data_IF_393333516800
#
_entry.id   IF_393333516800
#
_cell.length_a   1.000
_cell.length_b   1.000
_cell.length_c   1.000
_cell.angle_alpha   90.00
_cell.angle_beta   90.00
_cell.angle_gamma   90.00
#
_symmetry.space_group_name_H-M   'P 1'
#
loop_
_entity.id
_entity.type
_entity.pdbx_description
1 polymer ?
#
# COMPACT_ATOMS: atom_id res chain seq x y z
N UNK A 1 -16.80 -5.76 44.20
CA UNK A 1 -15.41 -6.21 43.29
C UNK A 1 -14.99 -5.30 42.35
N UNK A 2 -14.01 -5.38 43.09
CA UNK A 2 -13.21 -3.79 41.94
C UNK A 2 -13.07 -4.11 40.62
N UNK A 3 -13.64 -3.45 39.74
CA UNK A 3 -12.84 -3.42 38.09
C UNK A 3 -11.98 -3.41 38.33
N UNK A 4 -11.23 -4.73 37.24
CA UNK A 4 -9.92 -4.59 36.68
C UNK A 4 -9.51 -4.24 35.62
N UNK A 5 -9.02 -2.41 35.54
CA UNK A 5 -7.92 -2.30 34.69
C UNK A 5 -7.30 -2.21 34.17
N UNK A 6 -7.79 -2.88 32.51
CA UNK A 6 -6.87 -3.08 31.76
C UNK A 6 -5.74 -2.25 31.63
N UNK A 7 -5.20 -1.68 32.14
CA UNK A 7 -3.62 -1.06 31.42
C UNK A 7 -3.07 -1.53 30.65
N UNK A 8 -2.48 -1.29 29.25
CA UNK A 8 -2.22 -1.62 28.22
C UNK A 8 -0.64 -1.05 28.98
N UNK A 9 0.76 -2.02 28.68
CA UNK A 9 1.83 -1.19 29.10
C UNK A 9 2.22 -0.10 27.96
N UNK A 10 1.94 0.64 28.07
CA UNK A 10 3.16 1.99 27.66
C UNK A 10 4.74 1.53 27.93
N UNK A 11 5.32 0.72 26.68
CA UNK A 11 6.53 0.25 26.63
C UNK A 11 6.78 1.85 25.83
N UNK A 12 7.57 2.45 26.37
CA UNK A 12 8.35 3.41 26.13
C UNK A 12 9.30 3.20 25.38
N UNK A 13 9.09 3.26 23.76
CA UNK A 13 10.46 2.59 22.83
C UNK A 13 10.64 3.90 22.91
N UNK A 14 12.01 4.18 23.09
CA UNK A 14 13.38 5.34 22.86
C UNK A 14 13.19 5.17 21.43
N UNK A 15 12.95 6.33 20.71
CA UNK A 15 13.25 6.54 18.96
C UNK A 15 14.48 6.58 19.16
N UNK A 16 15.32 5.78 19.04
CA UNK A 16 16.91 5.79 18.45
C UNK A 16 16.76 7.20 17.72
N UNK A 17 17.01 7.86 17.63
CA UNK A 17 16.80 9.11 16.33
C UNK A 17 18.59 9.04 16.11
N UNK A 18 19.76 8.32 16.65
CA UNK A 18 20.82 7.95 16.34
C UNK A 18 21.04 7.28 15.11
N UNK A 19 20.03 6.38 14.75
CA UNK A 19 20.13 5.31 13.50
C UNK A 19 19.38 6.08 12.40
N UNK A 20 19.00 7.38 12.31
CA UNK A 20 18.63 8.01 10.98
C UNK A 20 19.82 8.27 10.41
N UNK A 21 20.67 7.66 10.56
CA UNK A 21 22.42 8.37 10.00
C UNK A 21 22.78 7.19 8.68
N UNK A 22 22.28 8.02 7.26
CA UNK A 22 22.43 7.22 5.99
C UNK A 22 21.88 5.99 5.77
N UNK A 23 20.11 6.46 5.76
CA UNK A 23 19.34 5.03 4.51
C UNK A 23 19.57 4.60 3.59
N UNK A 24 19.70 5.27 2.41
CA UNK A 24 20.08 5.76 1.47
C UNK A 24 21.57 5.27 0.96
N UNK A 25 21.83 4.94 0.14
CA UNK A 25 23.19 5.09 -0.27
C UNK A 25 23.64 6.44 -0.68
N UNK A 26 25.15 6.86 -0.71
CA UNK A 26 25.54 7.56 -1.06
C UNK A 26 25.37 8.51 -2.95
N UNK A 27 25.23 7.30 -3.71
CA UNK A 27 25.04 7.07 -5.10
C UNK A 27 23.30 7.49 -5.37
N UNK A 28 22.73 6.85 -4.43
CA UNK A 28 21.17 6.90 -4.56
C UNK A 28 20.87 8.28 -4.26
N UNK A 29 21.64 8.61 -2.91
CA UNK A 29 21.23 10.08 -3.25
C UNK A 29 21.62 11.13 -4.15
N UNK A 30 22.41 10.92 -5.04
CA UNK A 30 23.00 11.55 -5.99
C UNK A 30 21.84 11.59 -6.99
N UNK A 31 21.48 10.80 -7.35
CA UNK A 31 20.38 9.80 -8.09
C UNK A 31 18.78 10.85 -7.85
N UNK A 32 18.51 10.44 -6.54
CA UNK A 32 17.44 11.11 -6.03
C UNK A 32 17.46 12.45 -5.87
N UNK A 33 18.63 13.39 -5.47
CA UNK A 33 18.74 14.64 -5.89
C UNK A 33 18.27 15.38 -6.78
N UNK A 34 18.82 14.52 -8.22
CA UNK A 34 18.48 14.99 -9.28
C UNK A 34 17.14 14.46 -9.74
N UNK A 35 16.46 13.45 -9.42
CA UNK A 35 14.89 13.10 -9.51
C UNK A 35 13.84 13.74 -9.20
N UNK A 36 14.65 15.00 -7.61
CA UNK A 36 13.83 15.34 -7.16
C UNK A 36 13.48 17.26 -7.91
N UNK A 37 14.48 17.48 -8.79
CA UNK A 37 14.42 18.86 -9.99
C UNK A 37 13.48 18.29 -11.03
N UNK A 38 12.54 17.05 -11.08
CA UNK A 38 11.74 16.86 -12.06
C UNK A 38 10.53 16.86 -11.00
N UNK A 39 8.96 16.93 -11.85
CA UNK A 39 8.10 16.67 -11.62
C UNK A 39 7.97 15.24 -10.81
N UNK A 40 7.09 14.99 -9.59
CA UNK A 40 7.04 13.59 -9.42
C UNK A 40 6.63 12.50 -10.20
N UNK A 41 5.47 12.82 -11.14
CA UNK A 41 4.91 11.93 -12.09
C UNK A 41 6.15 11.51 -13.19
N UNK A 42 6.93 12.48 -13.41
CA UNK A 42 8.18 12.25 -14.40
C UNK A 42 9.30 12.18 -13.87
N UNK A 43 9.82 11.59 -12.61
CA UNK A 43 10.85 11.72 -12.55
C UNK A 43 10.15 9.76 -12.07
N UNK A 44 9.13 9.56 -11.75
CA UNK A 44 8.52 7.89 -11.72
C UNK A 44 9.12 7.38 -13.30
N UNK A 45 7.97 7.81 -13.83
CA UNK A 45 8.18 7.35 -15.54
C UNK A 45 10.21 6.99 -15.86
N UNK A 46 10.95 8.26 -15.53
CA UNK A 46 12.28 7.97 -15.83
C UNK A 46 13.15 7.24 -14.96
N UNK A 47 12.48 6.94 -13.75
CA UNK A 47 13.40 6.29 -12.90
C UNK A 47 13.35 4.87 -13.17
N UNK A 48 11.85 4.48 -13.33
CA UNK A 48 12.05 3.07 -13.64
C UNK A 48 11.92 2.45 -15.50
N UNK A 49 12.00 3.29 -16.47
CA UNK A 49 12.51 3.05 -17.31
C UNK A 49 14.40 3.09 -17.03
N UNK A 50 14.28 4.02 -16.52
CA UNK A 50 16.20 3.63 -16.48
C UNK A 50 16.49 2.69 -15.45
N UNK A 51 15.74 2.16 -14.43
CA UNK A 51 16.17 0.99 -14.02
C UNK A 51 15.53 -0.41 -14.95
N UNK A 52 14.66 -0.23 -15.58
CA UNK A 52 14.34 -1.69 -16.78
C UNK A 52 16.10 -1.39 -17.53
N UNK A 53 16.33 -0.51 -18.23
CA UNK A 53 17.41 -0.06 -19.05
C UNK A 53 18.60 -0.97 -18.25
N UNK A 54 19.01 -0.86 -16.95
CA UNK A 54 19.98 -1.46 -16.25
C UNK A 54 19.80 -2.62 -15.79
N UNK A 55 18.61 -3.16 -15.55
CA UNK A 55 18.67 -4.23 -15.20
C UNK A 55 18.26 -5.48 -16.73
N UNK A 56 18.40 -4.86 -17.32
CA UNK A 56 18.75 -5.56 -18.80
C UNK A 56 19.73 -6.00 -19.15
N UNK A 57 21.12 -4.92 -18.35
CA UNK A 57 22.45 -5.37 -18.80
C UNK A 57 22.87 -6.72 -18.04
N UNK A 58 24.03 -7.37 -18.95
CA UNK A 58 23.87 -8.73 -18.16
C UNK A 58 25.11 -8.81 -17.51
N UNK A 59 26.03 -8.12 -17.05
CA UNK A 59 26.75 -8.13 -15.74
C UNK A 59 26.52 -7.07 -14.46
N UNK A 60 25.97 -5.91 -15.10
CA UNK A 60 25.62 -5.15 -14.34
C UNK A 60 24.15 -4.98 -13.61
N UNK A 61 23.05 -5.32 -14.55
CA UNK A 61 21.92 -6.07 -14.04
C UNK A 61 21.62 -7.65 -13.31
N UNK A 62 22.80 -8.19 -13.73
CA UNK A 62 23.16 -9.03 -12.66
C UNK A 62 22.91 -8.96 -11.34
N UNK A 63 24.30 -8.07 -11.21
CA UNK A 63 24.97 -7.74 -10.09
C UNK A 63 24.00 -7.11 -9.21
N UNK A 64 23.89 -5.75 -9.67
CA UNK A 64 22.21 -5.35 -9.24
C UNK A 64 21.15 -5.50 -8.94
N UNK A 65 20.69 -6.83 -9.58
CA UNK A 65 19.70 -7.80 -8.86
C UNK A 65 19.97 -8.30 -7.93
N UNK A 66 21.07 -8.80 -7.56
CA UNK A 66 21.71 -9.57 -6.44
C UNK A 66 22.48 -8.86 -5.60
N UNK A 67 21.83 -7.73 -5.27
CA UNK A 67 22.58 -6.38 -4.35
C UNK A 67 21.06 -5.87 -4.10
N UNK A 68 20.03 -6.22 -4.96
CA UNK A 68 18.54 -5.98 -3.84
C UNK A 68 17.93 -7.20 -3.62
N UNK A 69 17.84 -8.23 -3.65
CA UNK A 69 17.38 -9.39 -2.97
C UNK A 69 17.86 -9.65 -1.65
N UNK A 70 17.00 -9.71 -0.83
CA UNK A 70 17.83 -9.92 0.77
C UNK A 70 18.42 -11.37 0.67
N UNK A 71 19.24 -11.25 1.71
CA UNK A 71 20.17 -12.68 1.77
C UNK A 71 19.52 -13.28 2.40
N UNK A 72 18.51 -13.55 3.09
CA UNK A 72 17.87 -14.37 4.53
C UNK A 72 16.48 -14.25 4.03
N UNK A 73 15.56 -13.85 2.78
CA UNK A 73 14.08 -13.51 2.64
C UNK A 73 13.66 -15.30 3.66
N UNK A 74 12.54 -15.25 4.43
CA UNK A 74 11.67 -16.32 4.50
C UNK A 74 10.45 -16.31 4.24
N UNK A 75 10.34 -17.21 3.43
CA UNK A 75 8.79 -17.79 3.15
C UNK A 75 7.65 -17.46 4.12
N UNK A 76 6.66 -16.86 4.07
CA UNK A 76 5.49 -16.68 4.46
C UNK A 76 4.51 -16.82 4.46
N UNK A 77 3.33 -17.72 4.90
CA UNK A 77 2.09 -18.22 4.42
C UNK A 77 0.79 -17.18 5.38
N UNK A 78 0.27 -16.57 4.09
CA UNK A 78 -0.48 -15.87 4.34
C UNK A 78 -2.21 -16.20 3.86
N UNK A 79 -3.01 -16.75 4.46
CA UNK A 79 -4.70 -16.97 3.52
C UNK A 79 -4.00 -18.04 2.15
N UNK A 80 -3.48 -18.91 2.74
CA UNK A 80 -3.14 -19.76 1.57
C UNK A 80 -2.11 -19.62 0.64
N UNK A 81 -1.58 -18.52 0.74
CA UNK A 81 -0.39 -17.75 -0.35
C UNK A 81 0.71 -18.07 0.15
N UNK A 82 1.79 -18.58 -0.34
CA UNK A 82 2.94 -18.47 0.05
C UNK A 82 4.01 -17.03 -0.63
N UNK A 83 4.95 -15.90 0.41
CA UNK A 83 5.23 -15.35 -0.24
C UNK A 83 6.40 -15.47 0.13
N UNK A 84 7.32 -15.11 -0.64
CA UNK A 84 8.67 -15.54 -0.78
C UNK A 84 9.28 -14.58 0.50
N UNK A 85 8.47 -13.20 0.98
CA UNK A 85 9.29 -12.46 2.22
C UNK A 85 8.03 -11.57 2.73
N UNK A 86 8.31 -11.47 3.74
CA UNK A 86 7.48 -9.96 4.51
C UNK A 86 7.19 -8.45 3.69
N UNK A 87 7.85 -8.42 2.81
CA UNK A 87 7.91 -6.82 2.34
C UNK A 87 7.42 -6.70 1.23
N UNK A 88 6.32 -6.17 0.77
CA UNK A 88 5.62 -5.98 -0.20
C UNK A 88 5.85 -4.02 -0.66
N UNK A 89 5.31 -4.00 -2.09
CA UNK A 89 5.21 -2.83 -2.45
C UNK A 89 3.40 -2.32 -2.33
N UNK A 90 3.17 -1.23 -2.06
CA UNK A 90 1.50 -0.90 -1.61
C UNK A 90 1.50 0.00 -3.36
N UNK A 91 -0.12 -0.91 -3.39
CA UNK A 91 -0.73 0.16 -4.35
C UNK A 91 -0.29 1.47 -4.82
N UNK A 92 -0.85 2.03 -6.11
CA UNK A 92 -0.03 3.15 -6.78
C UNK A 92 1.13 3.73 -7.02
N UNK A 93 2.00 2.82 -6.78
CA UNK A 93 3.39 2.76 -7.22
C UNK A 93 3.27 2.74 -8.70
N UNK A 94 2.79 0.94 -8.88
CA UNK A 94 2.82 0.58 -10.24
C UNK A 94 0.92 0.50 -10.64
N UNK A 95 0.55 1.35 -11.05
CA UNK A 95 -1.25 1.50 -10.72
C UNK A 95 -1.65 0.73 -12.31
N UNK A 96 -0.43 0.34 -13.16
CA UNK A 96 -1.38 0.06 -14.58
C UNK A 96 -0.44 -1.46 -15.02
N UNK A 97 0.36 -1.69 -13.75
CA UNK A 97 1.18 -3.21 -13.80
C UNK A 97 1.95 -3.22 -15.13
N UNK A 98 2.67 -1.91 -15.15
CA UNK A 98 3.73 -2.08 -16.10
C UNK A 98 5.40 -2.64 -15.83
N UNK A 99 5.57 -2.44 -14.46
CA UNK A 99 6.82 -2.53 -13.95
C UNK A 99 7.07 -3.63 -12.95
N UNK A 100 6.34 -5.15 -13.16
CA UNK A 100 6.27 -6.53 -12.25
C UNK A 100 7.62 -6.70 -12.32
N UNK A 101 8.47 -6.27 -13.68
CA UNK A 101 9.36 -7.68 -14.02
C UNK A 101 10.49 -7.06 -12.95
N UNK A 102 10.56 -5.76 -12.88
CA UNK A 102 11.55 -4.61 -12.39
C UNK A 102 11.53 -4.83 -10.85
N UNK A 103 10.07 -4.84 -10.32
CA UNK A 103 9.77 -4.88 -8.97
C UNK A 103 9.78 -5.77 -8.29
N UNK A 104 9.84 -7.37 -9.42
CA UNK A 104 10.36 -8.58 -8.68
C UNK A 104 11.72 -9.03 -8.46
N UNK A 105 12.63 -8.22 -9.69
CA UNK A 105 13.87 -8.06 -9.86
C UNK A 105 15.08 -7.13 -8.86
N UNK A 106 13.81 -6.13 -7.90
CA UNK A 106 14.42 -6.05 -6.36
C UNK A 106 14.02 -6.31 -5.32
N UNK A 107 13.46 -7.81 -5.15
CA UNK A 107 13.52 -8.62 -4.32
C UNK A 107 11.89 -8.42 -3.56
N UNK A 108 10.97 -7.72 -3.77
CA UNK A 108 9.96 -7.21 -3.29
C UNK A 108 9.26 -8.92 -3.52
N UNK A 109 8.51 -9.30 -1.79
CA UNK A 109 8.05 -10.65 -2.16
C UNK A 109 6.44 -10.29 -2.88
N UNK A 110 6.15 -9.67 -2.63
CA UNK A 110 4.57 -9.08 -3.33
C UNK A 110 4.38 -8.10 -4.05
N UNK A 111 3.97 -7.26 -4.80
CA UNK A 111 3.43 -6.27 -5.31
C UNK A 111 1.87 -6.13 -5.54
N UNK A 112 1.35 -4.59 -4.94
CA UNK A 112 -0.04 -4.58 -4.95
C UNK A 112 -0.38 -2.98 -6.34
N UNK A 113 -1.05 -3.85 -7.17
CA UNK A 113 -1.06 -2.96 -8.59
C UNK A 113 -2.26 -2.26 -8.63
N UNK A 114 -2.27 -1.39 -9.32
CA UNK A 114 -4.04 -0.17 -9.22
C UNK A 114 -3.50 0.91 -8.12
N UNK A 115 -4.64 1.64 -7.48
CA UNK A 115 -6.37 1.30 -7.67
C UNK A 115 -6.53 1.32 -9.42
N UNK A 116 -6.72 0.32 -9.88
CA UNK A 116 -7.57 -0.21 -10.99
C UNK A 116 -9.04 0.84 -11.21
N UNK A 117 -9.86 1.12 -11.88
CA UNK A 117 -10.98 1.01 -12.26
C UNK A 117 -11.69 0.39 -13.68
N UNK A 118 -13.04 -0.24 -13.74
CA UNK A 118 -13.63 -1.15 -14.59
C UNK A 118 -13.19 -0.16 -15.97
N UNK A 119 -13.36 1.27 -16.11
CA UNK A 119 -13.00 1.94 -17.41
C UNK A 119 -11.81 3.02 -16.95
N UNK A 120 -10.78 3.20 -17.81
CA UNK A 120 -9.73 3.87 -17.87
C UNK A 120 -10.54 5.56 -17.22
N UNK A 121 -9.19 6.55 -16.65
CA UNK A 121 -10.05 7.36 -16.22
C UNK A 121 -8.64 8.26 -15.41
N UNK A 122 -8.34 9.70 -16.36
CA UNK A 122 -7.46 10.34 -16.16
C UNK A 122 -7.04 10.52 -15.01
N UNK A 123 -7.41 10.57 -13.71
CA UNK A 123 -7.51 11.33 -12.46
C UNK A 123 -8.02 12.61 -12.26
N UNK A 124 -6.96 13.53 -11.13
CA UNK A 124 -7.37 14.60 -10.90
C UNK A 124 -6.36 15.50 -11.85
N UNK A 125 -6.95 16.77 -12.01
CA UNK A 125 -5.42 17.56 -13.03
C UNK A 125 -4.02 17.15 -12.14
N UNK A 126 -2.97 17.72 -12.66
CA UNK A 126 -1.90 17.86 -12.40
C UNK A 126 -1.29 19.54 -12.18
N UNK A 127 -0.79 19.80 -11.76
CA UNK A 127 0.03 18.86 -10.46
C UNK A 127 -0.67 18.45 -9.22
N UNK A 128 -0.45 17.03 -8.86
CA UNK A 128 -1.14 16.05 -7.76
C UNK A 128 -0.51 15.07 -7.10
N UNK A 129 0.77 15.24 -7.27
CA UNK A 129 2.03 14.42 -6.49
C UNK A 129 2.74 15.65 -6.12
N UNK A 130 3.30 16.16 -4.82
CA UNK A 130 4.11 16.77 -3.92
C UNK A 130 4.76 16.03 -3.20
N UNK A 131 6.07 16.41 -2.99
CA UNK A 131 6.72 16.33 -2.18
C UNK A 131 7.24 16.73 -0.92
N UNK A 132 7.45 16.12 0.12
CA UNK A 132 7.85 17.06 1.44
C UNK A 132 9.21 16.75 2.04
N UNK A 133 10.37 16.98 1.47
CA UNK A 133 11.56 16.45 1.99
C UNK A 133 11.48 16.58 3.32
N UNK A 134 11.35 17.49 3.93
CA UNK A 134 12.35 17.76 5.35
C UNK A 134 10.87 16.63 6.52
N UNK A 135 9.74 16.06 5.63
CA UNK A 135 9.20 15.26 6.41
C UNK A 135 9.45 13.83 5.81
N UNK A 136 10.33 13.55 4.59
CA UNK A 136 10.08 12.21 4.52
C UNK A 136 8.43 11.98 3.56
N UNK A 137 7.80 12.66 3.09
CA UNK A 137 6.25 12.64 2.92
C UNK A 137 6.10 12.83 1.43
N UNK A 138 4.93 12.69 1.24
CA UNK A 138 4.44 12.72 -0.48
C UNK A 138 2.55 13.36 0.21
N UNK A 139 2.30 14.53 -0.30
CA UNK A 139 0.89 14.45 -0.66
C UNK A 139 0.47 14.18 -1.93
N UNK A 140 -0.37 13.72 -2.09
CA UNK A 140 -1.05 13.08 -3.24
C UNK A 140 -2.42 13.23 -3.54
N UNK A 141 -2.92 13.66 -4.71
CA UNK A 141 -4.50 13.98 -4.84
C UNK A 141 -4.81 12.90 -6.50
N UNK A 142 -4.03 11.87 -6.55
CA UNK A 142 -4.39 11.57 -7.98
C UNK A 142 -5.48 11.07 -8.14
N UNK A 143 -6.73 10.66 -7.54
CA UNK A 143 -8.10 10.36 -8.13
C UNK A 143 -8.13 9.10 -8.98
N UNK A 144 -7.25 8.48 -8.62
CA UNK A 144 -7.34 7.07 -9.22
C UNK A 144 -6.75 7.28 -10.70
N UNK A 145 -6.12 7.22 -11.04
CA UNK A 145 -5.45 8.04 -13.16
C UNK A 145 -5.09 6.18 -13.11
N UNK A 146 -5.69 5.68 -14.05
CA UNK A 146 -5.36 4.44 -14.53
C UNK A 146 -5.94 4.20 -16.18
N UNK A 147 -5.04 3.13 -16.66
CA UNK A 147 -5.73 2.72 -18.32
C UNK A 147 -7.28 1.78 -18.04
N UNK A 148 -7.70 1.63 -16.87
CA UNK A 148 -8.52 0.59 -17.15
C UNK A 148 -8.66 -0.74 -17.10
N UNK A 149 -9.25 -1.66 -16.46
CA UNK A 149 -9.14 -2.84 -15.98
C UNK A 149 -8.89 -3.81 -17.18
N UNK A 150 -8.85 -3.57 -18.27
CA UNK A 150 -8.59 -4.77 -19.51
C UNK A 150 -7.35 -4.10 -20.12
N UNK A 151 -6.88 -3.25 -19.72
CA UNK A 151 -5.42 -2.85 -20.08
C UNK A 151 -4.31 -3.58 -19.05
N UNK A 152 -4.75 -3.44 -18.23
CA UNK A 152 -3.95 -4.26 -16.37
C UNK A 152 -3.87 -5.32 -16.91
N UNK A 153 -5.30 -6.04 -17.58
CA UNK A 153 -5.30 -7.68 -17.63
C UNK A 153 -4.65 -8.13 -18.58
N UNK A 154 -4.48 -7.14 -19.93
CA UNK A 154 -3.38 -7.48 -20.97
C UNK A 154 -1.42 -8.13 -20.56
N UNK A 155 -1.42 -7.02 -19.60
CA UNK A 155 -0.43 -6.79 -18.99
C UNK A 155 0.03 -7.97 -17.84
N UNK A 156 -0.81 -7.94 -17.33
CA UNK A 156 -0.98 -8.93 -16.13
C UNK A 156 -0.76 -10.95 -16.53
N UNK A 157 -1.24 -10.96 -17.83
CA UNK A 157 -0.75 -11.80 -18.74
C UNK A 157 0.34 -12.41 -18.94
N UNK A 158 1.29 -11.25 -18.97
CA UNK A 158 2.92 -11.23 -19.03
C UNK A 158 3.91 -11.26 -17.81
N UNK A 159 3.01 -11.35 -16.52
CA UNK A 159 3.79 -11.20 -14.86
C UNK A 159 5.02 -12.00 -15.12
N UNK A 160 6.22 -11.74 -14.05
CA UNK A 160 6.67 -12.57 -14.33
C UNK A 160 6.29 -14.04 -13.29
N UNK A 161 6.70 -15.16 -13.35
CA UNK A 161 6.61 -16.13 -12.55
C UNK A 161 6.87 -16.16 -11.02
N UNK A 162 6.32 -16.75 -10.12
CA UNK A 162 6.75 -16.22 -8.83
C UNK A 162 6.93 -15.22 -7.68
N UNK A 163 6.27 -14.14 -8.63
CA UNK A 163 5.78 -12.90 -7.94
C UNK A 163 4.40 -12.96 -7.67
N UNK A 164 4.16 -12.90 -6.50
CA UNK A 164 2.43 -12.54 -5.43
C UNK A 164 1.94 -11.30 -5.96
N UNK A 165 1.27 -11.36 -6.67
CA UNK A 165 0.81 -9.92 -7.22
C UNK A 165 -1.00 -9.71 -6.68
N UNK A 166 -1.12 -8.59 -5.92
CA UNK A 166 -2.41 -7.91 -5.28
C UNK A 166 -3.23 -7.33 -6.79
N UNK A 167 -4.19 -7.53 -6.49
CA UNK A 167 -5.50 -6.43 -7.57
C UNK A 167 -5.67 -5.65 -6.91
N UNK A 168 -5.78 -4.35 -6.61
CA UNK A 168 -5.64 -3.08 -5.86
C UNK A 168 -7.37 -2.36 -6.76
N UNK A 169 -8.47 -2.60 -6.60
CA UNK A 169 -9.64 -2.50 -7.09
C UNK A 169 -10.25 -0.89 -6.17
N UNK A 170 -11.01 -0.05 -7.25
CA UNK A 170 -11.99 0.92 -6.82
C UNK A 170 -12.43 1.16 -7.73
N UNK A 171 -13.34 2.38 -6.99
CA UNK A 171 -15.17 2.70 -8.07
C UNK A 171 -14.11 3.62 -9.02
N UNK A 172 -14.83 4.09 -10.28
CA UNK A 172 -14.63 5.30 -11.33
C UNK A 172 -14.88 6.55 -10.07
N UNK A 173 -14.72 7.60 -10.85
CA UNK A 173 -14.93 9.03 -10.15
C UNK A 173 -16.47 9.35 -10.42
N UNK A 174 -16.84 8.97 -11.80
CA UNK A 174 -17.95 9.67 -12.39
C UNK A 174 -18.95 8.78 -11.97
N UNK A 175 -18.55 7.27 -11.27
CA UNK A 175 -19.94 6.17 -11.03
C UNK A 175 -20.83 6.53 -9.63
N UNK A 176 -21.77 7.23 -9.62
CA UNK A 176 -22.24 7.55 -8.39
C UNK A 176 -22.34 6.55 -7.45
N UNK A 177 -22.56 6.99 -5.74
CA UNK A 177 -22.00 5.49 -4.70
C UNK A 177 -22.79 4.90 -4.88
N UNK A 178 -24.06 5.18 -4.87
CA UNK A 178 -24.90 4.06 -5.21
C UNK A 178 -24.88 2.82 -6.56
N UNK A 179 -24.34 3.09 -6.90
CA UNK A 179 -23.76 2.33 -8.17
C UNK A 179 -22.45 1.85 -8.26
N UNK A 180 -21.87 1.95 -6.90
CA UNK A 180 -20.06 1.59 -6.84
C UNK A 180 -19.49 0.23 -6.48
N UNK A 181 -21.02 -0.72 -6.66
CA UNK A 181 -20.39 -2.10 -5.97
C UNK A 181 -20.34 -2.95 -7.31
N UNK A 182 -21.22 -2.15 -8.23
CA UNK A 182 -21.05 -2.52 -10.18
C UNK A 182 -19.84 -2.36 -10.57
N UNK A 183 -19.09 -1.15 -10.06
CA UNK A 183 -17.63 -0.81 -10.31
C UNK A 183 -17.17 -2.15 -9.80
N UNK A 184 -16.67 -2.23 -8.62
CA UNK A 184 -16.13 -3.38 -7.83
C UNK A 184 -15.81 -4.57 -8.41
N UNK A 185 -17.35 -5.26 -8.91
CA UNK A 185 -17.39 -6.23 -9.10
C UNK A 185 -17.01 -6.68 -10.78
N UNK A 186 -17.06 -5.39 -11.51
CA UNK A 186 -16.60 -6.04 -12.90
C UNK A 186 -14.92 -5.56 -12.65
N UNK A 187 -14.33 -4.84 -11.98
CA UNK A 187 -13.16 -4.94 -11.79
C UNK A 187 -12.19 -6.30 -11.55
N UNK A 188 -13.39 -6.54 -10.14
CA UNK A 188 -13.18 -8.12 -9.59
C UNK A 188 -13.12 -9.47 -10.66
N UNK A 189 -14.48 -9.17 -11.46
CA UNK A 189 -14.40 -10.14 -12.68
C UNK A 189 -12.97 -10.19 -12.92
N UNK A 190 -13.33 -8.80 -14.09
CA UNK A 190 -11.58 -9.31 -14.98
C UNK A 190 -10.39 -9.32 -14.36
N UNK A 191 -10.15 -8.74 -13.23
CA UNK A 191 -9.04 -9.43 -12.58
C UNK A 191 -8.67 -10.37 -12.09
N UNK A 192 -9.78 -11.44 -11.60
CA UNK A 192 -9.30 -12.38 -10.59
C UNK A 192 -8.65 -13.61 -10.77
N UNK A 193 -9.08 -13.88 -12.29
CA UNK A 193 -7.86 -15.02 -12.41
C UNK A 193 -6.37 -14.37 -12.94
N UNK A 194 -5.81 -13.25 -13.01
CA UNK A 194 -4.40 -12.92 -13.29
C UNK A 194 -3.74 -12.30 -11.59
N UNK A 195 -4.43 -11.88 -10.99
CA UNK A 195 -3.93 -11.80 -9.47
C UNK A 195 -3.84 -12.76 -8.65
N UNK A 196 -3.35 -12.33 -7.43
CA UNK A 196 -3.26 -13.68 -6.44
C UNK A 196 -4.17 -13.31 -4.83
N UNK A 197 -4.10 -11.79 -5.18
CA UNK A 197 -5.12 -11.60 -4.09
C UNK A 197 -5.73 -10.70 -4.53
N UNK A 198 -6.93 -9.96 -4.04
CA UNK A 198 -7.82 -9.07 -4.17
C UNK A 198 -7.80 -7.61 -3.35
N UNK A 199 -7.65 -6.67 -3.51
CA UNK A 199 -7.83 -5.78 -2.31
C UNK A 199 -8.72 -4.27 -2.28
N UNK A 200 -10.24 -4.86 -1.58
CA UNK A 200 -10.88 -3.80 -1.97
C UNK A 200 -10.45 -2.01 -1.32
N UNK A 201 -10.58 -1.20 -2.63
CA UNK A 201 -10.30 0.08 -1.74
C UNK A 201 -11.18 1.22 -1.66
N UNK A 202 -11.69 1.35 -0.05
CA UNK A 202 -12.91 2.12 -0.11
C UNK A 202 -11.93 3.30 0.41
N UNK A 203 -11.41 3.45 0.89
CA UNK A 203 -10.50 4.44 1.83
C UNK A 203 -9.50 5.95 1.27
N UNK A 204 -9.82 5.98 -0.38
CA UNK A 204 -8.89 6.79 -0.74
C UNK A 204 -9.44 8.25 -0.81
N UNK A 205 -8.75 9.41 0.02
CA UNK A 205 -9.39 10.63 -0.20
C UNK A 205 -9.19 11.62 -0.92
N UNK A 206 -9.02 10.84 -1.87
CA UNK A 206 -8.96 11.70 -3.59
C UNK A 206 -10.21 11.51 -4.57
N UNK A 207 -10.74 10.41 -4.21
CA UNK A 207 -12.14 10.32 -4.88
C UNK A 207 -13.29 10.83 -3.97
N UNK A 208 -14.14 11.81 -4.63
CA UNK A 208 -15.46 12.31 -3.63
C UNK A 208 -16.42 10.99 -2.97
N UNK A 209 -16.57 10.56 -1.95
CA UNK A 209 -17.24 10.30 -1.49
C UNK A 209 -17.12 8.62 -1.43
N UNK A 210 -15.96 8.76 -1.47
CA UNK A 210 -15.49 7.09 -1.70
C UNK A 210 -15.59 6.81 0.01
N UNK A 211 -14.52 7.83 0.75
CA UNK A 211 -14.99 7.67 1.95
C UNK A 211 -15.92 7.11 2.82
N UNK A 212 -17.41 7.65 2.35
CA UNK A 212 -18.32 7.71 2.89
C UNK A 212 -18.80 5.64 2.66
N UNK A 213 -18.39 5.36 1.82
CA UNK A 213 -18.53 3.47 1.57
C UNK A 213 -18.02 2.60 2.40
N UNK A 214 -17.05 3.62 3.47
CA UNK A 214 -16.74 2.70 4.84
C UNK A 214 -17.75 2.50 5.84
N UNK A 215 -18.93 3.04 5.42
CA UNK A 215 -19.71 2.44 6.14
C UNK A 215 -20.48 1.07 6.09
N UNK A 216 -21.14 0.29 7.04
CA UNK A 216 -21.71 -1.17 7.53
C UNK A 216 -21.73 -1.96 6.62
N UNK A 217 -23.11 -1.35 5.96
CA UNK A 217 -24.20 -2.17 5.03
C UNK A 217 -23.73 -1.47 3.61
N UNK A 218 -22.72 -1.12 3.31
CA UNK A 218 -22.00 -0.91 2.14
C UNK A 218 -20.98 -1.98 2.02
N UNK A 219 -20.09 -2.16 2.77
CA UNK A 219 -19.35 -3.10 3.28
C UNK A 219 -19.96 -4.59 3.20
N UNK A 220 -20.81 -4.81 3.67
CA UNK A 220 -21.41 -6.07 3.96
C UNK A 220 -21.53 -6.53 2.83
N UNK A 221 -22.95 -5.50 1.53
CA UNK A 221 -23.04 -5.60 0.54
C UNK A 221 -22.46 -6.18 -0.35
N UNK A 222 -20.84 -5.45 -0.40
CA UNK A 222 -19.98 -5.43 -1.58
C UNK A 222 -19.18 -7.07 -1.16
N UNK A 223 -18.92 -7.00 -0.26
CA UNK A 223 -18.13 -8.47 0.22
C UNK A 223 -18.96 -9.56 0.08
N UNK A 224 -20.25 -9.60 0.20
CA UNK A 224 -21.18 -10.61 -0.32
C UNK A 224 -21.39 -10.96 -1.39
N UNK A 225 -21.58 -9.29 -2.23
CA UNK A 225 -21.43 -9.50 -3.80
C UNK A 225 -20.20 -10.54 -4.63
N UNK A 226 -18.72 -10.01 -4.11
CA UNK A 226 -17.63 -10.52 -4.27
C UNK A 226 -17.22 -11.89 -4.03
N UNK A 227 -17.85 -12.20 -2.54
CA UNK A 227 -17.76 -13.78 -1.96
C UNK A 227 -18.53 -14.70 -3.15
N UNK A 228 -19.90 -13.98 -3.10
CA UNK A 228 -20.87 -14.62 -3.96
C UNK A 228 -20.18 -15.30 -5.45
N UNK A 229 -19.43 -14.19 -6.24
CA UNK A 229 -18.98 -14.81 -7.22
C UNK A 229 -17.46 -15.09 -7.53
N UNK A 230 -16.90 -15.35 -6.06
CA UNK A 230 -15.42 -16.12 -5.71
C UNK A 230 -16.18 -17.48 -5.70
N UNK A 231 -17.10 -18.06 -4.97
CA UNK A 231 -17.83 -19.13 -4.74
C UNK A 231 -18.11 -20.17 -6.23
N UNK A 232 -17.81 -19.26 -7.65
CA UNK A 232 -17.94 -19.67 -8.75
C UNK A 232 -16.33 -19.85 -9.44
N UNK A 233 -15.24 -19.16 -8.77
CA UNK A 233 -14.38 -19.62 -9.24
C UNK A 233 -13.61 -21.29 -9.10
N UNK A 234 -12.61 -21.50 -9.88
CA UNK A 234 -11.99 -22.91 -9.76
C UNK A 234 -10.92 -22.93 -8.77
N UNK A 235 -10.14 -22.05 -8.38
CA UNK A 235 -9.46 -21.30 -7.37
C UNK A 235 -9.38 -20.10 -6.73
N UNK A 236 -9.29 -20.39 -5.26
CA UNK A 236 -10.03 -19.39 -4.07
C UNK A 236 -8.91 -18.66 -3.80
N UNK A 237 -9.42 -17.14 -3.65
CA UNK A 237 -8.11 -15.65 -3.23
C UNK A 237 -8.94 -15.11 -2.66
N UNK A 238 -7.97 -15.05 -2.25
CA UNK A 238 -8.30 -13.61 -0.82
C UNK A 238 -8.64 -12.37 -0.99
N UNK A 239 -9.43 -11.99 -0.29
CA UNK A 239 -10.54 -10.54 -0.62
C UNK A 239 -10.20 -9.27 0.41
N UNK A 240 -9.20 -8.94 0.71
CA UNK A 240 -8.97 -7.66 1.50
C UNK A 240 -9.31 -6.80 1.46
N UNK A 241 -9.78 -5.86 2.59
CA UNK A 241 -10.19 -4.40 2.79
C UNK A 241 -9.62 -3.70 3.18
N UNK A 242 -8.90 -2.62 2.72
CA UNK A 242 -7.99 -1.62 2.76
C UNK A 242 -8.72 -0.50 3.66
N UNK A 243 -8.06 0.20 3.99
CA UNK A 243 -8.47 1.24 5.48
C UNK A 243 -8.46 2.62 5.40
N UNK A 244 -8.63 3.31 5.83
CA UNK A 244 -7.96 4.84 6.33
C UNK A 244 -7.24 4.95 7.52
N UNK A 245 -6.32 5.59 7.92
CA UNK A 245 -5.63 5.68 9.04
C UNK A 245 -6.12 6.59 9.96
N UNK A 246 -7.21 7.30 9.64
CA UNK A 246 -8.13 8.38 10.50
C UNK A 246 -9.06 7.99 10.94
N UNK A 247 -9.05 6.66 11.89
CA UNK A 247 -10.25 5.99 12.61
C UNK A 247 -10.06 6.29 14.26
N UNK A 248 -10.99 6.78 14.62
CA UNK A 248 -10.88 6.54 16.55
C UNK A 248 -10.95 5.45 16.98
N UNK A 249 -10.42 4.88 18.42
CA UNK A 249 -10.62 3.83 19.03
C UNK A 249 -11.82 3.02 18.41
N UNK A 250 -13.23 3.48 19.17
CA UNK A 250 -14.38 3.44 18.93
C UNK A 250 -14.84 3.00 17.94
N UNK A 251 -14.62 3.78 16.46
CA UNK A 251 -14.97 3.46 14.88
C UNK A 251 -14.19 2.29 14.52
N UNK A 252 -12.67 1.90 15.44
CA UNK A 252 -12.43 0.86 15.13
C UNK A 252 -13.20 -0.55 15.55
N UNK A 253 -13.86 -0.68 16.63
CA UNK A 253 -14.21 -1.39 17.46
C UNK A 253 -15.67 -1.88 16.28
N UNK A 254 -16.00 -1.04 16.01
CA UNK A 254 -17.46 -0.75 15.34
C UNK A 254 -16.94 -1.40 13.49
N UNK A 255 -15.83 -1.02 13.71
CA UNK A 255 -15.26 -1.08 11.71
C UNK A 255 -14.77 -3.01 12.07
N UNK A 256 -14.40 -3.21 13.13
CA UNK A 256 -13.86 -4.89 13.45
C UNK A 256 -15.16 -5.82 13.17
N UNK A 257 -16.69 -5.25 13.86
CA UNK A 257 -17.81 -5.81 13.69
C UNK A 257 -18.05 -5.91 12.42
N UNK A 258 -18.40 -5.29 11.68
CA UNK A 258 -18.49 -5.19 10.10
C UNK A 258 -17.53 -5.89 9.33
N UNK A 259 -15.59 -5.80 9.44
CA UNK A 259 -15.29 -6.68 9.08
C UNK A 259 -15.12 -8.67 9.16
N UNK A 260 -15.59 -8.73 10.54
CA UNK A 260 -16.23 -10.14 11.05
C UNK A 260 -17.80 -10.48 10.52
N UNK A 261 -18.60 -9.64 10.43
CA UNK A 261 -19.52 -9.99 9.57
C UNK A 261 -19.60 -9.96 8.39
N UNK A 262 -19.25 -8.89 7.29
CA UNK A 262 -18.87 -9.24 5.88
C UNK A 262 -17.52 -10.07 5.61
N UNK A 263 -17.34 -11.06 7.22
CA UNK A 263 -16.26 -12.08 6.46
C UNK A 263 -15.12 -11.55 5.30
N UNK A 264 -14.42 -11.35 5.96
CA UNK A 264 -13.24 -10.07 5.09
C UNK A 264 -11.76 -11.06 5.56
N UNK A 265 -11.53 -11.37 4.79
CA UNK A 265 -10.36 -12.51 4.79
C UNK A 265 -9.15 -11.64 5.07
N UNK A 266 -8.96 -10.68 5.19
CA UNK A 266 -7.47 -9.78 5.58
C UNK A 266 -7.80 -8.29 5.42
N UNK A 267 -7.18 -7.70 5.94
CA UNK A 267 -7.42 -6.49 5.98
C UNK A 267 -6.05 -5.65 5.87
N UNK A 268 -5.92 -4.43 5.19
CA UNK A 268 -4.12 -3.32 4.57
C UNK A 268 -4.56 -2.23 5.43
N UNK A 269 -4.11 -2.11 6.67
CA UNK A 269 -3.60 -0.83 7.65
C UNK A 269 -2.41 -0.16 7.37
N UNK A 270 -2.54 1.02 6.77
CA UNK A 270 -3.86 1.83 6.39
C UNK A 270 -3.60 2.68 4.88
N UNK A 271 -4.35 3.00 4.04
CA UNK A 271 -4.19 4.50 3.20
C UNK A 271 -3.31 5.50 3.54
N UNK A 272 -3.91 6.64 3.17
CA UNK A 272 -3.11 7.91 3.79
C UNK A 272 -3.95 8.18 4.45
N UNK A 273 -3.09 9.85 5.15
CA UNK A 273 -4.11 10.40 6.24
C UNK A 273 -4.47 12.10 5.52
N UNK A 274 -5.21 12.12 5.90
CA UNK A 274 -5.90 13.81 5.65
C UNK A 274 -5.41 14.39 6.84
N UNK A 275 -4.64 14.49 7.90
CA UNK A 275 -3.94 15.33 9.04
C UNK A 275 -3.30 15.87 8.31
N UNK A 276 -2.84 16.78 8.93
CA UNK A 276 -1.28 17.41 8.45
C UNK A 276 -0.46 18.03 10.00
N UNK A 277 -0.85 17.07 10.55
CA UNK A 277 0.04 17.70 12.02
C UNK A 277 1.12 17.36 12.00
N UNK A 278 2.19 18.03 13.07
CA UNK A 278 3.66 17.31 13.27
C UNK A 278 4.60 17.72 11.75
N UNK A 279 3.74 18.05 10.65
CA UNK A 279 4.61 18.50 9.99
C UNK A 279 5.57 19.66 10.26
N UNK A 280 6.92 19.23 9.52
CA UNK A 280 7.89 19.92 9.76
C UNK A 280 7.99 21.08 8.35
N UNK A 281 7.34 20.60 7.77
CA UNK A 281 7.40 21.60 5.84
C UNK A 281 6.29 23.14 6.48
N UNK A 282 6.78 24.14 5.77
CA UNK A 282 6.17 25.00 6.31
C UNK A 282 4.81 25.48 5.98
N UNK A 283 3.73 25.81 7.15
CA UNK A 283 2.24 25.65 6.76
C UNK A 283 2.17 26.38 5.97
N UNK A 284 2.57 27.67 5.09
CA UNK A 284 1.74 28.33 4.11
C UNK A 284 2.09 27.32 2.85
N UNK A 285 3.59 26.56 2.66
CA UNK A 285 3.98 25.75 1.27
C UNK A 285 2.45 24.32 1.29
N UNK A 286 2.71 23.68 2.82
CA UNK A 286 1.05 22.70 2.79
C UNK A 286 -0.38 23.22 2.34
N UNK A 287 -0.49 24.73 3.18
CA UNK A 287 -1.51 25.14 2.54
C UNK A 287 -1.70 25.33 1.11
N UNK A 288 -0.37 25.88 0.28
CA UNK A 288 -0.94 25.69 -1.19
C UNK A 288 -1.01 24.81 -1.56
N UNK A 289 -0.05 23.82 -1.13
CA UNK A 289 -0.15 22.34 -1.90
C UNK A 289 -2.09 21.97 -1.40
N UNK A 290 -2.56 21.88 -0.62
CA UNK A 290 -4.45 21.72 -0.17
C UNK A 290 -4.57 20.42 0.09
N UNK A 291 -5.62 20.49 -0.33
CA UNK A 291 -6.00 18.78 -0.11
C UNK A 291 -5.47 17.70 -0.47
N UNK A 292 -5.48 16.07 -0.71
CA UNK A 292 -4.99 15.04 -0.76
C UNK A 292 -4.09 13.87 0.06
N UNK A 293 -4.01 12.86 0.15
CA UNK A 293 -3.26 11.99 0.80
C UNK A 293 -2.22 12.41 1.45
N UNK A 294 -1.77 12.45 2.72
CA UNK A 294 -0.46 12.33 2.96
C UNK A 294 0.32 11.17 3.61
N UNK A 295 1.75 10.63 2.97
CA UNK A 295 2.32 9.39 3.09
C UNK A 295 3.41 9.83 3.96
N UNK A 296 4.25 8.88 3.76
CA UNK A 296 6.00 8.95 4.98
C UNK A 296 5.36 8.74 6.31
N UNK A 297 6.43 9.14 6.29
CA UNK A 297 6.73 9.30 8.16
C UNK A 297 6.02 9.77 8.84
N UNK A 298 5.33 11.05 8.55
CA UNK A 298 4.14 11.29 8.90
C UNK A 298 3.08 11.08 8.99
N UNK A 299 2.53 10.07 8.63
CA UNK A 299 1.49 8.62 8.81
C UNK A 299 2.04 7.29 9.57
N UNK A 300 3.28 6.94 10.06
CA UNK A 300 3.88 5.68 11.17
C UNK A 300 2.68 5.97 12.17
N UNK A 301 2.69 6.71 13.12
CA UNK A 301 2.11 6.84 14.67
C UNK A 301 0.59 6.31 14.15
N UNK A 302 0.17 6.73 13.24
CA UNK A 302 -1.52 6.54 13.22
C UNK A 302 -1.95 5.54 12.63
N UNK A 303 -1.17 5.26 11.67
CA UNK A 303 -0.98 4.02 10.81
C UNK A 303 -0.35 2.06 12.15
N UNK A 304 0.63 2.78 12.97
CA UNK A 304 0.57 1.86 13.82
C UNK A 304 -0.44 1.94 14.96
N UNK A 305 -0.76 3.18 15.38
CA UNK A 305 -2.01 2.70 16.39
C UNK A 305 -3.27 2.13 15.69
N UNK A 306 -3.50 2.14 14.67
CA UNK A 306 -4.72 1.69 14.16
C UNK A 306 -4.84 0.19 13.78
N UNK A 307 -3.00 -0.41 13.24
CA UNK A 307 -2.61 -1.65 13.10
C UNK A 307 -2.96 -2.00 14.77
N UNK A 308 -2.20 -2.02 15.69
CA UNK A 308 -2.40 -2.21 16.54
C UNK A 308 -3.65 -2.68 17.34
N UNK A 309 -4.64 -1.28 17.50
CA UNK A 309 -6.61 -1.85 17.50
C UNK A 309 -6.44 -2.68 16.98
N UNK A 310 -6.46 -2.94 15.58
CA UNK A 310 -6.77 -3.81 14.77
C UNK A 310 -6.75 -5.22 15.00
N UNK A 311 -5.45 -5.47 15.56
CA UNK A 311 -5.00 -7.01 15.85
C UNK A 311 -5.36 -7.57 17.16
N UNK A 312 -5.30 -6.57 18.07
CA UNK A 312 -6.50 -6.77 19.35
C UNK A 312 -7.49 -7.07 19.24
N UNK A 313 -8.56 -6.56 18.51
CA UNK A 313 -10.29 -6.80 18.27
C UNK A 313 -10.58 -7.92 17.35
N UNK A 314 -9.25 -8.03 17.04
CA UNK A 314 -9.29 -8.95 15.77
C UNK A 314 -9.00 -10.61 16.18
N UNK A 315 -8.20 -10.13 17.45
CA UNK A 315 -7.70 -11.82 18.46
C UNK A 315 -6.62 -12.70 17.57
N UNK A 316 -5.74 -12.18 16.43
CA UNK A 316 -4.97 -12.73 14.96
C UNK A 316 -6.08 -13.80 14.70
N UNK A 317 -7.62 -13.56 14.14
CA UNK A 317 -8.70 -14.14 13.08
C UNK A 317 -8.53 -14.07 11.95
N UNK A 318 -7.97 -12.50 11.47
CA UNK A 318 -7.86 -12.07 10.20
C UNK A 318 -6.53 -11.38 10.24
N UNK A 319 -5.80 -12.25 9.03
CA UNK A 319 -4.32 -11.53 8.67
C UNK A 319 -4.26 -9.72 8.75
N UNK A 320 -3.25 -9.34 8.81
CA UNK A 320 -3.08 -7.89 8.78
C UNK A 320 -1.90 -7.58 7.85
N UNK A 321 -1.76 -6.65 6.66
CA UNK A 321 -1.03 -6.37 6.14
C UNK A 321 -0.80 -5.00 6.65
N UNK A 322 0.57 -4.41 7.46
CA UNK A 322 1.18 -3.05 7.65
C UNK A 322 1.54 -2.29 6.63
N UNK A 323 0.99 -1.06 6.36
CA UNK A 323 1.46 0.00 5.34
C UNK A 323 1.14 1.01 6.19
N UNK A 324 2.45 2.24 5.66
CA UNK A 324 2.40 3.79 6.34
C UNK A 324 3.70 3.70 7.37
N UNK A 325 4.75 5.07 6.46
CA UNK A 325 5.89 5.31 7.42
C UNK A 325 6.76 4.02 7.44
N UNK A 326 7.18 3.18 6.82
CA UNK A 326 7.99 2.06 6.84
C UNK A 326 9.23 3.02 5.86
N UNK A 327 10.29 3.02 6.71
CA UNK A 327 11.69 3.02 5.59
C UNK A 327 12.71 2.38 5.90
N UNK A 328 12.89 1.69 7.59
CA UNK A 328 13.66 0.81 8.26
C UNK A 328 13.71 -0.48 8.89
N UNK A 329 14.24 -1.16 9.34
CA UNK A 329 14.08 -2.73 9.55
C UNK A 329 13.30 -2.68 11.10
N UNK A 330 13.76 -1.41 11.78
CA UNK A 330 12.99 -0.87 12.78
C UNK A 330 11.57 -0.99 12.62
N UNK A 331 11.10 -0.12 11.80
CA UNK A 331 9.64 0.62 10.71
C UNK A 331 9.13 -0.85 10.73
N UNK A 332 9.34 -1.39 9.95
CA UNK A 332 9.00 -2.84 9.57
C UNK A 332 9.18 -3.95 10.90
N UNK A 333 9.89 -4.16 11.89
CA UNK A 333 9.62 -4.97 12.91
C UNK A 333 8.96 -4.19 13.94
N UNK A 334 8.53 -2.83 13.88
CA UNK A 334 7.22 -2.39 14.81
C UNK A 334 5.99 -2.89 14.27
N UNK A 335 6.04 -2.46 12.65
CA UNK A 335 4.58 -3.24 12.40
C UNK A 335 4.28 -4.38 12.50
N UNK A 336 5.37 -5.88 12.26
CA UNK A 336 5.49 -7.26 12.76
C UNK A 336 4.96 -6.95 14.68
N UNK A 337 5.71 -6.46 15.18
CA UNK A 337 5.42 -6.50 16.73
C UNK A 337 3.81 -6.26 17.22
N UNK A 338 3.40 -5.45 16.20
CA UNK A 338 1.74 -4.96 16.42
C UNK A 338 0.77 -5.71 15.86
N UNK A 339 1.15 -6.97 15.30
CA UNK A 339 0.27 -8.20 14.45
C UNK A 339 0.32 -8.06 13.19
N UNK A 340 0.81 -7.50 12.09
CA UNK A 340 1.05 -7.06 11.06
C UNK A 340 1.70 -8.65 10.67
N UNK A 341 0.91 -9.37 9.59
CA UNK A 341 1.37 -10.83 9.08
C UNK A 341 2.45 -10.22 7.76
N UNK A 342 2.25 -9.14 6.65
CA UNK A 342 3.14 -8.65 6.02
C UNK A 342 3.24 -6.95 6.04
N UNK A 343 4.03 -7.13 5.38
CA UNK A 343 4.44 -5.31 5.25
C UNK A 343 4.43 -4.63 3.87
N UNK A 344 4.26 -3.53 3.67
CA UNK A 344 3.99 -2.56 2.48
C UNK A 344 4.77 -1.06 2.91
N UNK A 345 5.39 -1.42 1.74
CA UNK A 345 6.36 0.32 1.53
C UNK A 345 5.87 0.79 0.20
N UNK A 346 5.67 2.44 0.12
CA UNK A 346 5.32 3.27 -1.05
C UNK A 346 6.47 4.15 -0.74
N UNK A 347 6.07 5.30 0.20
CA UNK A 347 7.25 6.45 0.42
C UNK A 347 8.41 6.34 0.29
N UNK A 348 8.57 5.22 1.59
CA UNK A 348 10.16 4.53 2.02
C UNK A 348 10.86 4.57 0.84
N UNK A 349 10.29 3.33 -0.33
CA UNK A 349 10.97 3.15 -1.38
C UNK A 349 11.83 4.44 -2.55
N UNK A 350 10.41 5.35 -2.29
CA UNK A 350 11.31 6.51 -3.07
C UNK A 350 12.55 7.37 -2.10
N UNK A 351 12.37 7.27 -1.69
CA UNK A 351 13.20 8.15 -0.02
C UNK A 351 14.96 7.09 0.11
N UNK A 352 14.89 5.40 0.02
CA UNK A 352 15.76 4.66 0.74
C UNK A 352 16.07 4.44 -1.24
N UNK A 353 15.36 4.03 -1.90
CA UNK A 353 15.89 3.58 -3.14
C UNK A 353 15.57 1.97 -3.31
N UNK A 354 16.28 1.53 -4.45
CA UNK A 354 15.50 0.22 -5.16
C UNK A 354 16.44 -0.75 -4.47
N UNK A 355 17.51 -0.46 -3.16
CA UNK A 355 17.68 -2.01 -2.10
C UNK A 355 17.08 -1.95 -0.82
N UNK A 356 16.15 -1.09 -0.74
CA UNK A 356 14.88 -0.87 0.50
C UNK A 356 14.74 -2.46 0.92
N UNK A 357 14.67 -4.10 -0.11
CA UNK A 357 13.94 -4.59 0.08
C UNK A 357 15.01 -5.87 1.28
N UNK A 358 16.35 -5.48 0.71
CA UNK A 358 17.83 -5.84 1.14
C UNK A 358 17.45 -5.57 2.41
N UNK A 359 17.67 -3.43 2.58
CA UNK A 359 17.92 -3.35 3.88
C UNK A 359 17.25 -3.50 4.81
N UNK A 360 15.51 -3.52 4.36
CA UNK A 360 14.70 -4.09 5.66
C UNK A 360 14.87 -5.32 6.12
N UNK A 361 15.21 -6.39 5.14
CA UNK A 361 15.41 -8.18 5.86
C UNK A 361 16.58 -8.31 6.03
N UNK A 362 17.35 -8.06 5.26
CA UNK A 362 18.74 -8.30 5.94
C UNK A 362 19.47 -7.66 7.25
#
# INVERSE_FOLDING_TARGET
LPQKTNNVPDVPMELDESSDVNISSPMYNLVKTFMFCMSPEVAHEFAMKGLSWVLRTPIIGSWFKKSCVPANGKPIQVCGIEFPNGLGLAAGFDKNAKWLHQLKDLGFGHVEVGTVTPVSQPGNPAPRLFRLPQDKALINRMGFNNDGADAMVERLKNRPKGLIVGGNIGKNKNTPNEQAVDDYVIAFTKLYNYVDYIAVNISSPNTPGLRDLQEDSFICELFEKLQALRSEKEVWKPIFLKIAPDFHHNQIKELVKTIKKAKVDGVIATNTTISREGLRTDKKTVQTIGAGGLSGKPVYEASNTVLGFLAIELGGSIPLIGVGGVFSKSDYNAKISRGASLVQVYTGFIYVGPRIVRKILS
#
